data_IF_944397537598
#
_entry.id   IF_944397537598
#
_cell.length_a   1.000
_cell.length_b   1.000
_cell.length_c   1.000
_cell.angle_alpha   90.00
_cell.angle_beta   90.00
_cell.angle_gamma   90.00
#
_symmetry.space_group_name_H-M   'P 1'
#
loop_
_entity.id
_entity.type
_entity.pdbx_description
1 polymer ?
#
# COMPACT_ATOMS: atom_id res chain seq x y z
N UNK A 1 10.14 -3.40 -9.78
CA UNK A 1 11.70 -2.98 -9.68
C UNK A 1 11.93 -2.00 -9.09
N UNK A 2 12.57 -1.49 -8.41
CA UNK A 2 13.26 -0.27 -7.27
C UNK A 2 13.03 0.97 -7.78
N UNK A 3 12.71 1.06 -9.23
CA UNK A 3 13.27 2.09 -10.25
C UNK A 3 14.48 3.08 -10.47
N UNK A 4 15.13 1.98 -9.85
CA UNK A 4 16.68 2.04 -10.52
C UNK A 4 17.43 1.19 -11.35
N UNK A 5 17.45 -0.38 -10.73
CA UNK A 5 17.27 -1.26 -11.07
C UNK A 5 16.22 -2.38 -11.63
N UNK A 6 15.99 -2.60 -12.94
CA UNK A 6 14.57 -3.30 -13.85
C UNK A 6 14.97 -4.40 -13.41
N UNK A 7 14.80 -5.21 -12.05
CA UNK A 7 14.38 -6.17 -11.38
C UNK A 7 13.57 -6.45 -10.80
N UNK A 8 12.50 -6.90 -10.39
CA UNK A 8 11.66 -7.63 -9.84
C UNK A 8 11.82 -8.00 -8.27
N UNK A 9 11.42 -7.35 -7.70
CA UNK A 9 11.35 -7.42 -6.03
C UNK A 9 10.40 -8.30 -5.80
N UNK A 10 10.57 -9.15 -4.95
CA UNK A 10 9.82 -10.35 -4.26
C UNK A 10 9.44 -10.80 -3.01
N UNK A 11 8.41 -10.57 -2.96
CA UNK A 11 8.25 -10.50 -1.26
C UNK A 11 7.57 -12.44 -1.11
N UNK A 12 8.19 -13.00 -0.74
CA UNK A 12 7.91 -14.11 -0.76
C UNK A 12 7.46 -14.89 1.10
N UNK A 13 6.23 -14.84 1.12
CA UNK A 13 5.41 -15.40 2.22
C UNK A 13 5.07 -16.57 2.59
N UNK A 14 5.57 -17.51 3.51
CA UNK A 14 4.47 -18.53 4.42
C UNK A 14 4.01 -18.45 5.13
N UNK A 15 2.53 -18.87 5.62
CA UNK A 15 1.79 -18.48 6.93
C UNK A 15 1.49 -19.78 7.33
N UNK A 16 1.67 -19.80 8.57
CA UNK A 16 1.25 -21.20 9.37
C UNK A 16 1.16 -20.68 10.91
N UNK A 17 0.25 -21.65 10.75
CA UNK A 17 -0.50 -21.73 12.32
C UNK A 17 0.97 -22.33 13.61
N UNK A 18 0.89 -21.83 14.40
CA UNK A 18 1.86 -21.92 15.59
C UNK A 18 0.61 -22.30 16.93
N UNK A 19 0.35 -23.40 17.80
CA UNK A 19 -0.36 -23.17 19.18
C UNK A 19 -1.89 -22.38 18.81
N UNK A 20 -1.50 -21.25 19.29
CA UNK A 20 -2.33 -20.02 19.48
C UNK A 20 -2.21 -18.66 18.47
N UNK A 21 -1.28 -18.89 17.53
CA UNK A 21 -0.96 -17.91 16.83
C UNK A 21 -0.76 -17.96 15.54
N UNK A 22 -0.18 -17.07 14.71
CA UNK A 22 0.04 -17.16 13.61
C UNK A 22 1.64 -17.04 13.18
N UNK A 23 2.37 -17.73 12.11
CA UNK A 23 3.69 -17.31 12.11
C UNK A 23 3.54 -16.67 10.23
N UNK A 24 4.38 -15.77 10.17
CA UNK A 24 4.50 -15.38 9.28
C UNK A 24 6.13 -14.96 8.90
N UNK A 25 6.26 -16.04 7.90
CA UNK A 25 7.69 -16.42 7.36
C UNK A 25 8.25 -15.36 6.02
N UNK A 26 8.73 -14.64 5.95
CA UNK A 26 9.31 -14.09 4.88
C UNK A 26 10.68 -14.41 4.15
N UNK A 27 10.74 -15.50 4.46
CA UNK A 27 12.43 -16.02 3.80
C UNK A 27 12.14 -16.79 2.88
N UNK A 28 13.05 -15.74 1.51
CA UNK A 28 13.47 -15.76 0.40
C UNK A 28 12.93 -14.78 -0.34
N UNK A 29 12.31 -13.68 0.54
CA UNK A 29 11.99 -11.78 -0.02
C UNK A 29 13.45 -11.66 -0.49
N UNK A 30 13.61 -10.51 -1.38
CA UNK A 30 14.65 -10.21 -2.31
C UNK A 30 15.79 -9.46 -1.35
N UNK A 31 16.80 -9.16 -1.78
CA UNK A 31 17.71 -8.28 -0.88
C UNK A 31 17.59 -7.11 -1.28
N UNK A 32 17.98 -6.30 0.11
CA UNK A 32 18.04 -4.65 -0.57
C UNK A 32 18.16 -4.40 -1.31
N UNK A 33 17.31 -3.41 -2.20
CA UNK A 33 17.61 -2.84 -3.82
C UNK A 33 18.38 -1.32 -3.34
N UNK A 34 18.51 -0.84 -4.71
CA UNK A 34 19.53 0.23 -4.78
C UNK A 34 18.74 1.32 -4.33
N UNK A 35 17.16 1.12 -5.14
CA UNK A 35 16.23 2.44 -5.61
C UNK A 35 15.55 2.08 -4.15
N UNK A 36 14.08 3.21 -3.83
CA UNK A 36 13.68 3.61 -2.93
C UNK A 36 12.88 2.80 -2.18
N UNK A 37 12.44 1.22 -2.73
CA UNK A 37 11.56 0.34 -2.26
C UNK A 37 11.90 0.20 -1.37
N UNK A 38 12.81 -0.11 -0.45
CA UNK A 38 12.73 -0.75 0.95
C UNK A 38 11.98 -0.57 1.85
N UNK A 39 11.97 -1.45 2.58
CA UNK A 39 11.21 -0.95 4.35
C UNK A 39 11.60 -1.70 5.56
N UNK A 40 11.41 -0.99 6.56
CA UNK A 40 11.93 -0.78 7.72
C UNK A 40 11.13 -1.88 8.23
N UNK A 41 12.18 -2.47 9.55
CA UNK A 41 11.37 -3.56 10.28
C UNK A 41 9.97 -3.50 10.77
N UNK A 42 9.75 -1.66 11.59
CA UNK A 42 8.99 -1.42 11.64
C UNK A 42 7.25 -1.13 11.57
N UNK A 43 7.79 -0.59 9.88
CA UNK A 43 6.73 -0.64 8.46
C UNK A 43 6.50 -2.01 8.45
N UNK A 44 7.05 -3.23 8.21
CA UNK A 44 7.09 -4.47 7.39
C UNK A 44 5.88 -5.16 8.97
N UNK A 45 6.49 -4.97 10.20
CA UNK A 45 5.45 -5.48 11.12
C UNK A 45 4.38 -4.63 11.16
N UNK A 46 4.02 -3.28 10.86
CA UNK A 46 3.13 -2.66 11.02
C UNK A 46 1.70 -3.34 9.71
N UNK A 47 2.49 -3.24 8.75
CA UNK A 47 1.64 -4.17 7.44
C UNK A 47 1.21 -4.93 7.53
N UNK A 48 1.95 -6.67 8.47
CA UNK A 48 1.48 -7.29 8.66
C UNK A 48 0.06 -7.24 9.52
N UNK A 49 0.43 -6.51 11.09
CA UNK A 49 -1.08 -5.93 11.76
C UNK A 49 -1.79 -5.65 10.84
N UNK A 50 -1.69 -4.73 10.35
CA UNK A 50 -2.79 -4.23 9.14
C UNK A 50 -3.77 -5.03 8.71
N UNK A 51 -3.05 -5.89 8.17
CA UNK A 51 -3.67 -6.77 7.52
C UNK A 51 -4.35 -7.53 8.42
N UNK A 52 -3.98 -7.74 9.43
CA UNK A 52 -4.57 -8.60 10.10
C UNK A 52 -5.95 -7.97 10.82
N UNK A 53 -5.75 -6.88 11.04
CA UNK A 53 -6.89 -6.06 11.43
C UNK A 53 -8.04 -5.52 10.41
N UNK A 54 -7.58 -5.55 9.11
CA UNK A 54 -8.68 -5.95 7.90
C UNK A 54 -9.49 -7.26 8.08
N UNK A 55 -9.00 -8.67 8.54
CA UNK A 55 -9.56 -9.59 8.65
C UNK A 55 -10.08 -9.82 10.10
N UNK A 56 -9.49 -9.68 10.99
CA UNK A 56 -10.05 -9.14 12.04
C UNK A 56 -10.70 -7.83 13.13
N UNK A 57 -11.49 -7.02 12.30
CA UNK A 57 -11.86 -5.99 12.51
C UNK A 57 -12.69 -6.00 14.02
N UNK A 58 -12.63 -6.90 14.84
CA UNK A 58 -13.64 -6.86 15.71
C UNK A 58 -12.46 -6.65 17.11
N UNK A 59 -11.80 -7.40 16.87
CA UNK A 59 -10.55 -7.25 17.88
C UNK A 59 -9.83 -6.04 18.54
N UNK A 60 -10.03 -5.54 19.45
CA UNK A 60 -9.29 -4.27 20.02
C UNK A 60 -7.94 -3.90 19.69
N UNK A 61 -7.33 -2.77 18.99
CA UNK A 61 -6.08 -2.54 19.27
C UNK A 61 -5.56 -2.39 20.28
N UNK A 62 -4.74 -3.28 20.51
CA UNK A 62 -3.35 -3.13 21.79
C UNK A 62 -2.34 -3.99 21.24
N UNK A 63 -1.43 -4.17 22.34
CA UNK A 63 -0.51 -4.56 22.22
C UNK A 63 -0.83 -6.44 22.07
N UNK A 64 -1.32 -6.50 23.12
CA UNK A 64 -1.51 -7.94 23.02
C UNK A 64 -2.57 -8.74 21.77
N UNK A 65 -3.33 -7.98 21.58
CA UNK A 65 -4.01 -8.51 20.07
C UNK A 65 -2.96 -9.08 18.58
N UNK A 66 -1.45 -8.40 19.12
CA UNK A 66 -0.34 -8.78 17.77
C UNK A 66 0.61 -9.95 19.09
N UNK A 67 0.32 -10.16 20.12
CA UNK A 67 1.05 -11.11 20.84
C UNK A 67 1.21 -12.60 19.99
N UNK A 68 0.00 -12.98 19.40
CA UNK A 68 -0.13 -14.45 18.77
C UNK A 68 1.01 -13.98 17.25
N UNK A 69 1.22 -13.17 16.91
CA UNK A 69 1.66 -12.92 15.53
C UNK A 69 3.17 -12.61 15.45
N UNK A 70 3.60 -14.33 15.30
CA UNK A 70 4.78 -13.69 14.17
C UNK A 70 5.75 -13.82 13.69
N UNK A 71 6.21 -12.74 13.17
CA UNK A 71 6.55 -12.43 11.73
C UNK A 71 8.33 -11.80 12.15
N UNK A 72 9.18 -13.40 11.42
CA UNK A 72 10.47 -13.69 10.54
C UNK A 72 10.79 -13.70 9.44
N UNK A 73 12.12 -14.24 9.37
CA UNK A 73 12.85 -13.82 7.75
C UNK A 73 12.92 -12.63 6.91
N UNK A 74 13.03 -11.77 7.55
CA UNK A 74 12.93 -10.24 6.90
C UNK A 74 14.38 -9.61 7.11
N UNK A 75 15.08 -10.79 7.66
CA UNK A 75 16.25 -9.79 8.33
C UNK A 75 17.74 -10.17 7.08
N UNK A 76 18.07 -9.18 6.45
CA UNK A 76 18.82 -9.38 5.17
C UNK A 76 17.99 -9.22 3.92
N UNK A 77 16.77 -8.74 3.82
CA UNK A 77 15.93 -8.40 3.44
C UNK A 77 15.58 -7.11 2.52
N UNK A 78 15.03 -6.59 1.45
CA UNK A 78 14.38 -5.09 1.73
C UNK A 78 13.35 -5.07 2.69
N UNK A 79 13.11 -6.16 2.76
CA UNK A 79 11.82 -5.82 4.48
C UNK A 79 12.41 -5.72 5.20
N UNK A 80 13.64 -5.63 5.45
CA UNK A 80 14.42 -5.01 7.20
C UNK A 80 15.69 -4.26 6.60
N UNK A 81 15.86 -3.24 5.35
CA UNK A 81 16.71 -2.22 5.32
C UNK A 81 17.25 -1.62 6.06
N UNK A 82 18.15 -1.32 6.14
CA UNK A 82 19.28 -0.75 7.06
C UNK A 82 19.68 0.58 6.77
N UNK A 83 20.38 1.53 7.44
CA UNK A 83 21.08 2.79 6.58
C UNK A 83 21.96 2.18 6.36
N UNK A 84 22.86 2.61 4.96
CA UNK A 84 22.14 3.93 4.33
C UNK A 84 21.17 4.05 3.14
N UNK A 85 20.43 2.09 3.22
CA UNK A 85 19.35 2.62 2.08
C UNK A 85 18.34 3.30 2.16
N UNK A 86 18.00 3.62 0.73
CA UNK A 86 16.88 4.66 0.69
C UNK A 86 15.05 3.79 0.89
N UNK A 87 14.47 4.14 1.38
CA UNK A 87 13.14 3.89 2.33
C UNK A 87 12.02 4.77 1.64
N UNK A 88 12.00 6.13 1.11
CA UNK A 88 10.68 6.81 0.68
C UNK A 88 9.99 5.96 0.32
N UNK A 89 9.61 4.52 -0.60
CA UNK A 89 8.80 3.99 -0.87
C UNK A 89 7.85 2.90 0.02
N UNK A 90 8.77 2.93 1.21
CA UNK A 90 8.20 1.89 2.57
C UNK A 90 7.07 2.04 2.86
N UNK A 91 6.16 3.20 3.44
CA UNK A 91 5.06 3.14 4.02
C UNK A 91 3.86 2.95 2.39
N UNK A 92 4.29 3.85 1.43
CA UNK A 92 2.95 4.23 0.25
C UNK A 92 3.28 2.93 -0.47
N UNK A 93 4.30 2.27 -0.97
CA UNK A 93 4.29 1.31 -1.68
C UNK A 93 4.36 -0.20 -1.30
N UNK A 94 5.89 -0.58 -0.49
CA UNK A 94 5.87 -1.79 0.20
C UNK A 94 5.05 -2.22 1.29
N UNK A 95 4.78 -1.45 1.98
CA UNK A 95 3.63 -1.68 2.89
C UNK A 95 2.47 -2.46 2.34
N UNK A 96 2.07 -1.90 1.04
CA UNK A 96 0.45 -2.35 0.68
C UNK A 96 1.34 -3.93 -0.32
N UNK A 97 1.79 -3.95 -0.59
CA UNK A 97 2.30 -5.18 -0.90
C UNK A 97 2.48 -6.07 0.05
N UNK A 98 2.89 -6.03 1.53
CA UNK A 98 2.92 -6.86 2.40
C UNK A 98 2.11 -7.13 2.73
N UNK A 99 0.72 -6.16 2.94
CA UNK A 99 -0.52 -6.71 3.20
C UNK A 99 -1.08 -7.01 2.17
N UNK A 100 -1.00 -7.32 1.30
CA UNK A 100 -1.30 -8.14 -0.02
C UNK A 100 -0.61 -9.42 -0.68
N UNK A 101 0.14 -9.70 0.33
CA UNK A 101 0.93 -10.92 0.19
C UNK A 101 0.56 -11.61 1.44
N UNK A 102 -0.17 -10.59 2.56
CA UNK A 102 -1.09 -11.04 3.69
C UNK A 102 -1.95 -12.09 3.49
N UNK A 103 -3.04 -11.41 2.80
CA UNK A 103 -4.19 -11.35 2.02
C UNK A 103 -3.85 -12.98 1.06
N UNK A 104 -3.55 -12.88 0.15
CA UNK A 104 -3.05 -13.41 -0.88
C UNK A 104 -2.80 -14.91 0.00
N UNK A 105 -1.93 -15.38 1.16
CA UNK A 105 -1.54 -16.24 1.62
C UNK A 105 -2.56 -16.70 2.72
N UNK A 106 -3.75 -16.21 3.28
CA UNK A 106 -4.78 -16.17 3.87
C UNK A 106 -6.13 -16.39 3.23
N UNK A 107 -6.71 -15.74 2.13
CA UNK A 107 -7.72 -16.57 1.23
C UNK A 107 -7.87 -18.00 1.15
N UNK A 108 -7.01 -18.54 0.71
CA UNK A 108 -6.84 -20.40 0.35
C UNK A 108 -7.87 -20.63 2.06
N UNK A 109 -7.64 -20.17 3.40
CA UNK A 109 -7.99 -20.32 4.72
C UNK A 109 -9.33 -20.08 5.06
N UNK A 110 -9.80 -18.79 4.35
CA UNK A 110 -11.09 -17.71 5.20
C UNK A 110 -10.94 -16.70 4.08
N UNK A 111 -11.41 -17.04 2.75
CA UNK A 111 -11.44 -16.24 1.70
C UNK A 111 -12.63 -15.44 2.11
N UNK A 112 -13.93 -15.66 2.26
CA UNK A 112 -15.31 -14.59 3.36
C UNK A 112 -14.61 -13.84 4.12
N UNK A 113 -13.35 -13.35 4.82
CA UNK A 113 -12.79 -12.56 5.43
C UNK A 113 -11.86 -11.58 4.76
N UNK A 114 -11.40 -11.47 3.46
CA UNK A 114 -9.67 -11.11 2.73
C UNK A 114 -10.64 -10.48 1.51
N UNK A 115 -10.16 -9.50 1.48
CA UNK A 115 -10.48 -8.59 0.22
C UNK A 115 -9.56 -9.18 -0.91
N UNK A 116 -9.93 -8.93 -2.36
CA UNK A 116 -9.09 -9.19 -3.49
C UNK A 116 -7.95 -8.42 -3.64
N UNK A 117 -7.11 -8.29 -4.67
CA UNK A 117 -6.14 -7.68 -4.69
C UNK A 117 -6.54 -6.22 -4.88
N UNK A 118 -6.39 -4.95 -4.20
CA UNK A 118 -5.92 -3.70 -4.92
C UNK A 118 -5.39 -3.43 -5.82
N UNK A 119 -5.40 -2.08 -7.05
CA UNK A 119 -4.42 -1.40 -7.48
C UNK A 119 -2.60 -1.73 -6.59
N UNK A 120 -2.51 -2.06 -5.55
CA UNK A 120 -1.47 -2.00 -5.25
C UNK A 120 -0.09 -1.41 -4.94
N UNK A 121 -0.32 -0.45 -5.12
CA UNK A 121 0.28 1.03 -5.52
C UNK A 121 -0.63 2.52 -5.30
N UNK A 122 0.15 3.33 -4.19
CA UNK A 122 -0.21 4.79 -4.31
C UNK A 122 0.19 5.17 -5.20
N UNK A 123 -0.65 5.54 -6.26
CA UNK A 123 -0.06 6.25 -7.84
C UNK A 123 0.49 7.71 -7.06
N UNK A 124 2.07 8.02 -7.06
CA UNK A 124 2.25 9.16 -6.26
C UNK A 124 2.78 10.10 -7.64
N UNK A 125 2.09 11.39 -7.53
CA UNK A 125 2.14 12.49 -8.52
C UNK A 125 3.10 13.36 -7.65
N UNK A 126 4.52 13.70 -8.65
CA UNK A 126 4.79 14.83 -7.78
C UNK A 126 4.99 16.27 -9.13
N UNK A 127 4.81 16.83 -9.15
CA UNK A 127 5.48 18.29 -9.79
C UNK A 127 6.11 19.60 -9.14
N UNK A 128 7.05 19.37 -9.26
CA UNK A 128 7.70 20.70 -9.06
C UNK A 128 8.52 21.95 -10.34
N UNK A 129 8.42 23.10 -9.66
CA UNK A 129 8.92 24.15 -10.78
C UNK A 129 8.73 25.60 -9.98
N UNK A 130 9.00 26.86 -10.80
CA UNK A 130 9.32 28.04 -10.67
C UNK A 130 7.40 28.47 -11.05
N UNK A 131 7.01 29.23 -9.46
CA UNK A 131 5.56 29.55 -9.42
C UNK A 131 5.96 31.47 -9.71
N UNK A 132 6.10 31.84 -11.17
CA UNK A 132 6.37 33.00 -11.56
C UNK A 132 5.19 34.19 -11.06
N UNK A 133 3.69 34.22 -10.71
CA UNK A 133 3.02 34.87 -9.95
C UNK A 133 3.26 35.25 -8.87
N UNK A 134 3.90 34.06 -7.66
CA UNK A 134 4.14 34.29 -6.55
C UNK A 134 5.58 34.31 -6.33
N UNK A 135 6.25 34.27 -7.29
CA UNK A 135 7.67 34.34 -7.37
C UNK A 135 8.65 33.31 -6.45
N UNK A 136 8.10 32.31 -6.39
CA UNK A 136 8.89 30.98 -5.67
C UNK A 136 9.01 29.54 -6.23
N UNK A 137 9.72 28.80 -5.75
CA UNK A 137 9.75 27.88 -6.18
C UNK A 137 8.81 26.95 -5.73
N UNK A 138 8.16 25.86 -6.52
CA UNK A 138 6.85 24.54 -5.69
C UNK A 138 7.38 23.13 -5.65
N UNK A 139 6.61 22.49 -4.60
CA UNK A 139 6.49 21.23 -4.98
C UNK A 139 5.38 20.96 -4.84
N UNK A 140 4.39 19.86 -5.67
CA UNK A 140 2.83 19.68 -4.95
C UNK A 140 3.35 18.18 -5.19
N UNK A 141 3.04 17.56 -3.90
CA UNK A 141 2.59 16.27 -4.15
C UNK A 141 1.49 16.24 -3.89
N UNK A 142 0.70 14.75 -4.24
CA UNK A 142 -0.35 13.79 -4.29
C UNK A 142 -0.39 12.66 -4.63
N UNK A 143 -1.38 11.57 -3.88
CA UNK A 143 -1.26 10.69 -3.63
C UNK A 143 -2.82 10.17 -3.87
N UNK A 144 -3.05 9.19 -4.92
CA UNK A 144 -4.22 8.17 -5.29
C UNK A 144 -3.91 7.03 -5.06
N UNK A 145 -5.28 6.29 -4.16
CA UNK A 145 -5.14 4.77 -3.85
C UNK A 145 -4.97 4.04 -4.81
N UNK A 146 -5.88 4.38 -6.05
CA UNK A 146 -6.17 3.20 -7.44
C UNK A 146 -7.12 2.68 -7.44
N UNK A 147 -7.82 2.63 -6.09
CA UNK A 147 -8.61 1.51 -6.14
C UNK A 147 -8.74 0.15 -5.09
N UNK A 148 -9.43 -0.28 -4.42
CA UNK A 148 -9.47 -1.42 -3.33
C UNK A 148 -10.23 -2.47 -4.10
N UNK A 149 -9.46 -3.57 -3.32
CA UNK A 149 -10.39 -5.09 -3.87
C UNK A 149 -11.74 -5.49 -3.41
N UNK A 150 -12.44 -6.22 -4.54
CA UNK A 150 -13.20 -6.34 -3.77
C UNK A 150 -13.65 -7.16 -3.02
N UNK A 151 -14.94 -7.20 -1.49
CA UNK A 151 -15.05 -8.36 -0.78
C UNK A 151 -16.07 -9.03 -0.81
N UNK A 152 -16.40 -9.95 0.29
CA UNK A 152 -17.51 -10.97 0.36
C UNK A 152 -18.93 -9.92 0.70
N UNK A 153 -18.57 -8.95 1.04
CA UNK A 153 -19.50 -7.99 1.48
C UNK A 153 -19.99 -6.75 0.82
N UNK A 154 -19.14 -6.94 -0.22
CA UNK A 154 -19.50 -5.48 -1.52
C UNK A 154 -18.76 -5.18 -2.40
N UNK A 155 -18.70 -4.11 -3.44
CA UNK A 155 -17.66 -3.95 -3.99
C UNK A 155 -16.24 -2.81 -3.24
N UNK A 156 -14.99 -2.93 -4.26
CA UNK A 156 -14.40 -2.38 -3.87
C UNK A 156 -14.69 -0.70 -3.60
N UNK A 157 -13.85 0.05 -2.78
CA UNK A 157 -13.92 1.43 -2.40
C UNK A 157 -12.71 1.95 -3.43
N UNK A 158 -13.83 3.27 -4.54
CA UNK A 158 -12.68 3.45 -5.97
C UNK A 158 -12.05 4.48 -4.87
N UNK A 159 -10.58 4.56 -5.56
CA UNK A 159 -9.49 5.64 -4.97
C UNK A 159 -9.03 4.86 -3.83
N UNK A 160 -9.49 3.75 -3.22
CA UNK A 160 -8.89 3.39 -2.06
C UNK A 160 -7.41 2.23 -2.41
N UNK A 161 -6.80 2.47 -1.11
CA UNK A 161 -6.04 1.37 -0.57
C UNK A 161 -6.03 0.87 0.55
N UNK A 162 -4.93 -0.09 1.02
CA UNK A 162 -4.69 -1.01 1.36
C UNK A 162 -4.33 -0.52 2.96
N UNK A 163 -3.16 0.25 2.77
CA UNK A 163 -2.43 1.06 3.97
C UNK A 163 -2.47 2.02 4.56
N UNK A 164 -2.98 3.11 3.18
CA UNK A 164 -2.93 4.52 3.84
C UNK A 164 -4.61 4.85 3.61
N UNK A 165 -5.66 4.24 4.35
CA UNK A 165 -6.68 4.59 4.64
C UNK A 165 -7.40 6.00 5.27
N UNK A 166 -6.36 6.35 6.15
CA UNK A 166 -6.92 7.93 6.65
C UNK A 166 -6.05 8.88 5.61
N UNK A 167 -6.01 9.03 4.22
CA UNK A 167 -5.46 9.65 3.56
C UNK A 167 -6.38 10.18 2.66
N UNK A 168 -6.60 11.67 2.52
CA UNK A 168 -7.41 12.00 1.48
C UNK A 168 -6.96 13.41 0.75
N UNK A 169 -7.53 13.13 -0.57
CA UNK A 169 -6.92 13.73 -1.59
C UNK A 169 -7.49 15.32 -1.25
N UNK A 170 -7.05 16.26 -1.13
CA UNK A 170 -7.14 17.64 -1.62
C UNK A 170 -8.12 18.26 -2.29
N UNK A 171 -9.01 18.56 -1.87
CA UNK A 171 -9.75 19.68 -2.74
C UNK A 171 -9.12 20.35 -4.11
N UNK A 172 -9.57 20.05 -5.39
CA UNK A 172 -8.75 20.58 -6.89
C UNK A 172 -8.68 22.71 -6.51
N UNK A 173 -9.91 22.83 -6.01
CA UNK A 173 -9.64 24.64 -6.31
C UNK A 173 -8.07 24.77 -4.90
N UNK A 174 -8.22 23.78 -4.20
CA UNK A 174 -6.87 24.24 -2.60
C UNK A 174 -5.75 23.49 -3.89
N UNK A 175 -6.00 22.83 -4.29
CA UNK A 175 -4.42 22.56 -4.96
C UNK A 175 -4.12 23.57 -6.22
N UNK A 176 -5.29 23.96 -7.08
CA UNK A 176 -5.15 25.66 -7.98
C UNK A 176 -4.48 26.95 -7.21
N UNK A 177 -5.16 26.69 -6.40
CA UNK A 177 -4.75 28.18 -5.32
C UNK A 177 -3.55 27.77 -4.75
N UNK A 178 -2.67 26.78 -4.70
CA UNK A 178 -1.87 26.87 -3.59
C UNK A 178 -0.29 26.57 -5.01
N UNK A 179 -0.60 26.24 -5.89
CA UNK A 179 0.15 25.64 -6.88
C UNK A 179 -0.11 26.15 -8.81
N UNK A 180 0.93 26.59 -9.46
CA UNK A 180 0.51 27.23 -10.75
C UNK A 180 -0.41 25.91 -11.62
N UNK A 181 -1.37 24.98 -11.47
CA UNK A 181 -1.95 24.09 -12.02
C UNK A 181 -3.28 24.73 -11.90
N UNK A 182 -3.88 23.84 -13.50
CA UNK A 182 -5.32 24.03 -13.22
C UNK A 182 -5.51 22.35 -14.15
N UNK A 183 -6.72 21.89 -12.62
CA UNK A 183 -7.46 21.04 -13.40
C UNK A 183 -8.30 20.53 -14.47
N UNK A 184 -8.15 20.14 -15.65
CA UNK A 184 -9.22 19.68 -16.32
C UNK A 184 -10.27 18.66 -16.53
N UNK A 185 -9.62 17.58 -15.66
CA UNK A 185 -10.40 16.64 -15.03
C UNK A 185 -9.60 15.67 -14.22
N UNK A 186 -10.67 15.47 -13.13
CA UNK A 186 -10.32 15.00 -11.97
C UNK A 186 -11.74 14.04 -11.80
N UNK A 187 -11.47 12.84 -12.32
CA UNK A 187 -12.67 12.10 -12.18
C UNK A 187 -12.40 10.64 -11.99
N UNK A 188 -13.32 9.34 -11.85
CA UNK A 188 -13.10 8.07 -11.39
C UNK A 188 -12.56 7.48 -12.99
N UNK A 189 -11.92 6.86 -13.07
CA UNK A 189 -11.46 6.06 -14.29
C UNK A 189 -12.62 4.80 -14.92
N UNK A 190 -13.47 5.36 -15.49
CA UNK A 190 -14.55 3.88 -15.88
C UNK A 190 -13.95 2.98 -16.58
N UNK A 191 -14.29 1.65 -15.93
CA UNK A 191 -14.15 -0.03 -16.28
C UNK A 191 -12.65 -0.46 -15.90
N UNK A 192 -12.52 1.07 -14.65
CA UNK A 192 -10.76 0.25 -14.47
C UNK A 192 -10.81 -0.70 -13.01
N UNK A 193 -12.11 -0.91 -12.51
CA UNK A 193 -12.40 -1.43 -11.54
C UNK A 193 -12.43 -3.42 -12.10
N UNK A 194 -11.42 -4.16 -11.56
CA UNK A 194 -11.41 -5.66 -11.86
C UNK A 194 -13.13 -6.22 -11.58
N UNK A 195 -13.30 -7.34 -12.30
CA UNK A 195 -14.18 -7.90 -12.89
C UNK A 195 -14.63 -9.30 -11.75
N UNK A 196 -15.76 -9.55 -11.31
CA UNK A 196 -15.65 -10.21 -10.50
C UNK A 196 -17.43 -10.11 -9.80
N UNK A 197 -17.78 -11.10 -8.98
CA UNK A 197 -19.66 -10.73 -8.03
C UNK A 197 -19.00 -9.41 -7.54
N UNK A 198 -18.76 -9.41 -6.77
CA UNK A 198 -18.23 -7.87 -6.31
C UNK A 198 -16.99 -6.97 -7.27
N UNK A 199 -17.00 -5.96 -7.78
CA UNK A 199 -16.57 -5.08 -8.66
C UNK A 199 -15.07 -4.82 -7.61
N UNK A 200 -13.82 -4.33 -8.14
CA UNK A 200 -12.71 -3.72 -7.68
C UNK A 200 -13.29 -2.56 -8.10
N UNK A 201 -12.82 -1.46 -6.45
CA UNK A 201 -13.03 0.15 -6.75
C UNK A 201 -12.19 0.23 -8.18
N UNK A 202 -12.67 1.58 -8.92
CA UNK A 202 -12.16 2.36 -9.33
C UNK A 202 -10.85 3.37 -9.45
N UNK A 203 -9.96 3.17 -9.90
CA UNK A 203 -8.74 4.55 -10.19
C UNK A 203 -9.16 5.92 -10.81
N UNK A 204 -8.57 6.23 -10.65
CA UNK A 204 -9.12 8.01 -11.06
C UNK A 204 -7.79 8.28 -12.25
N UNK A 205 -8.94 9.28 -13.40
CA UNK A 205 -8.02 10.38 -14.27
C UNK A 205 -7.33 11.66 -14.01
N UNK A 206 -6.20 11.89 -14.22
CA UNK A 206 -5.94 13.37 -13.73
C UNK A 206 -5.08 13.82 -15.12
N UNK A 207 -6.35 14.89 -15.68
CA UNK A 207 -5.20 15.57 -16.75
C UNK A 207 -5.20 17.28 -16.26
#
# INVERSE_FOLDING_TARGET
SDGVVNEPLVIALTVSKTGVGLRFDFAGSSRPCMGPMNSVRATTLSAVYLAMRHIFPDVPISAGAFEPLEVVGIEGTFLDAHYPRPVSGCAAEVSQRIAEAVFAALVQAIPERVTAAPAGTSGNFGLGGHDPEKGRDYVMYQISGGGYGGFAGGDGIANGCSTIGISKAPPVEIMEQNFPVIYRRYALHEGSGGAGQHRGGLGLDYE
#
